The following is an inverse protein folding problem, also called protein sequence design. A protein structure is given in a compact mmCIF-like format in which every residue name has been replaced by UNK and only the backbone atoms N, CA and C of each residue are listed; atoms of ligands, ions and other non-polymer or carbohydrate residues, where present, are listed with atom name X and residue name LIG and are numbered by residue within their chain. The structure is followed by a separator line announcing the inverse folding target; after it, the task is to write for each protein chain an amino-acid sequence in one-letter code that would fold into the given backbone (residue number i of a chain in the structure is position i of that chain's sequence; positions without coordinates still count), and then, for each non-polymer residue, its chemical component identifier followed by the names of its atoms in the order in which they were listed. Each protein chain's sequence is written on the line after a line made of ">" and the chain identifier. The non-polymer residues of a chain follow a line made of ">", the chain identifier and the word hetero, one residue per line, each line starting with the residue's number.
data_IF_560206655358
#
_entry.id   IF_560206655358
#
_cell.length_a   1.000
_cell.length_b   1.000
_cell.length_c   1.000
_cell.angle_alpha   90.00
_cell.angle_beta   90.00
_cell.angle_gamma   90.00
#
_symmetry.space_group_name_H-M   'P 1'
#
loop_
_entity.id
_entity.type
_entity.pdbx_description
1 polymer ?
#
# COMPACT_ATOMS: atom_id res chain seq x y z
N UNK A 1 -11.04 -21.74 -13.84
CA UNK A 1 -10.39 -21.49 -12.43
C UNK A 1 -11.16 -20.52 -11.37
N UNK A 2 -11.37 -19.47 -11.93
CA UNK A 2 -12.22 -18.26 -11.15
C UNK A 2 -13.20 -18.81 -10.52
N UNK A 3 -14.01 -19.68 -11.49
CA UNK A 3 -15.53 -19.64 -11.68
C UNK A 3 -15.95 -21.23 -10.44
N UNK A 4 -14.47 -22.02 -10.61
CA UNK A 4 -14.48 -23.24 -9.17
C UNK A 4 -14.55 -22.54 -7.97
N UNK A 5 -12.96 -21.43 -7.83
CA UNK A 5 -13.24 -20.67 -6.96
C UNK A 5 -14.30 -20.27 -6.22
N UNK A 6 -15.51 -19.47 -7.00
CA UNK A 6 -16.59 -18.89 -6.90
C UNK A 6 -17.56 -19.80 -6.17
N UNK A 7 -17.75 -21.11 -6.95
CA UNK A 7 -18.78 -22.07 -6.47
C UNK A 7 -18.20 -22.52 -5.48
N UNK A 8 -17.20 -22.93 -5.07
CA UNK A 8 -16.73 -23.52 -3.64
C UNK A 8 -17.26 -21.99 -2.38
N UNK A 9 -17.04 -20.80 -2.75
CA UNK A 9 -17.18 -19.60 -1.76
C UNK A 9 -18.75 -19.69 -1.36
N UNK A 10 -19.25 -20.17 -2.73
CA UNK A 10 -20.59 -19.49 -2.70
C UNK A 10 -21.36 -21.02 -1.50
N UNK A 11 -20.84 -21.82 -1.75
CA UNK A 11 -21.71 -22.87 -1.42
C UNK A 11 -20.95 -23.09 0.22
N UNK A 12 -20.21 -22.81 0.43
CA UNK A 12 -19.75 -22.61 1.73
C UNK A 12 -20.90 -21.02 2.45
N UNK A 13 -21.16 -20.53 1.96
CA UNK A 13 -21.87 -19.55 2.01
C UNK A 13 -23.13 -19.70 2.61
N UNK A 14 -23.94 -20.99 2.29
CA UNK A 14 -25.19 -21.40 1.60
C UNK A 14 -25.01 -22.67 3.22
N UNK A 15 -24.19 -22.98 3.18
CA UNK A 15 -23.90 -24.01 4.18
C UNK A 15 -24.16 -23.13 5.32
N UNK A 16 -23.48 -22.27 6.02
CA UNK A 16 -23.88 -21.28 6.68
C UNK A 16 -25.25 -20.55 6.62
N UNK A 17 -25.87 -20.86 5.82
CA UNK A 17 -26.85 -20.40 6.04
C UNK A 17 -27.67 -18.99 5.39
N UNK A 18 -26.29 -18.72 4.82
CA UNK A 18 -26.37 -17.12 3.90
C UNK A 18 -27.59 -17.35 2.85
N UNK A 19 -27.62 -16.03 2.35
CA UNK A 19 -28.23 -16.18 0.98
C UNK A 19 -27.58 -15.07 0.32
N UNK A 20 -26.92 -15.89 -0.76
CA UNK A 20 -26.10 -15.37 -1.85
C UNK A 20 -26.93 -14.94 -3.27
N UNK A 21 -26.68 -13.70 -3.82
CA UNK A 21 -26.96 -12.91 -4.66
C UNK A 21 -25.06 -13.08 -5.62
N UNK A 22 -25.87 -13.38 -6.76
CA UNK A 22 -25.10 -13.11 -8.23
C UNK A 22 -24.95 -11.68 -8.74
N UNK A 23 -23.72 -10.71 -9.07
CA UNK A 23 -23.77 -10.20 -9.88
C UNK A 23 -22.83 -10.50 -11.23
N UNK A 24 -23.43 -9.63 -12.19
CA UNK A 24 -22.46 -9.73 -13.51
C UNK A 24 -21.70 -8.58 -13.78
N UNK A 25 -22.30 -6.99 -13.21
CA UNK A 25 -21.65 -5.72 -12.93
C UNK A 25 -19.87 -5.64 -12.21
N UNK A 26 -19.20 -5.48 -13.36
CA UNK A 26 -17.83 -5.60 -13.11
C UNK A 26 -17.49 -4.51 -11.49
N UNK A 27 -18.31 -3.92 -11.11
CA UNK A 27 -18.34 -2.76 -10.06
C UNK A 27 -18.60 -3.27 -8.88
N UNK A 28 -19.62 -4.44 -9.08
CA UNK A 28 -19.66 -5.07 -8.06
C UNK A 28 -18.94 -6.57 -7.45
N UNK A 29 -18.72 -7.16 -6.06
CA UNK A 29 -18.49 -8.26 -6.27
C UNK A 29 -18.98 -9.36 -7.39
N UNK A 30 -18.01 -10.70 -7.61
CA UNK A 30 -19.41 -11.39 -8.08
C UNK A 30 -20.67 -12.55 -7.46
N UNK A 31 -19.97 -12.60 -6.35
CA UNK A 31 -21.48 -12.64 -5.30
C UNK A 31 -21.61 -12.01 -3.83
N UNK A 32 -22.60 -11.87 -3.31
CA UNK A 32 -22.74 -11.14 -1.72
C UNK A 32 -23.62 -12.57 -1.04
N UNK A 33 -22.97 -12.82 -0.34
CA UNK A 33 -24.05 -13.52 1.22
C UNK A 33 -24.12 -12.62 1.87
N UNK A 34 -25.64 -12.77 2.16
CA UNK A 34 -26.58 -11.35 2.90
C UNK A 34 -26.94 -12.74 3.81
N UNK A 35 -27.00 -12.29 5.48
CA UNK A 35 -26.86 -13.19 6.28
C UNK A 35 -28.85 -13.14 6.56
N UNK A 36 -29.53 -14.23 6.71
CA UNK A 36 -30.89 -14.21 7.06
C UNK A 36 -31.33 -13.18 7.72
N UNK A 37 -32.33 -12.24 7.30
CA UNK A 37 -32.78 -11.38 7.76
C UNK A 37 -33.02 -11.92 9.65
N UNK A 38 -32.46 -11.09 10.52
CA UNK A 38 -32.77 -11.45 12.00
C UNK A 38 -34.90 -10.87 12.02
N UNK A 39 -35.09 -11.81 12.77
CA UNK A 39 -36.63 -12.26 12.79
C UNK A 39 -37.03 -10.79 13.84
N UNK A 40 -37.83 -10.46 13.38
CA UNK A 40 -37.90 -8.77 13.67
C UNK A 40 -38.62 -9.07 15.28
N UNK A 41 -37.30 -8.53 15.86
CA UNK A 41 -38.07 -8.23 17.48
C UNK A 41 -37.25 -7.13 17.67
N UNK A 42 -37.82 -6.38 18.64
CA UNK A 42 -37.24 -4.99 19.19
C UNK A 42 -36.20 -4.72 19.26
N UNK A 43 -35.06 -4.11 18.63
CA UNK A 43 -33.77 -4.15 20.09
C UNK A 43 -34.15 -3.90 21.85
N UNK A 44 -34.10 -5.11 21.99
CA UNK A 44 -33.80 -5.02 23.87
C UNK A 44 -32.66 -4.07 23.65
N UNK A 45 -32.96 -3.08 24.70
CA UNK A 45 -32.03 -2.20 25.19
C UNK A 45 -30.96 -3.07 26.07
N UNK A 46 -30.69 -4.40 25.94
CA UNK A 46 -29.61 -4.73 26.35
C UNK A 46 -28.40 -4.29 26.06
N UNK A 47 -27.00 -3.26 26.80
CA UNK A 47 -26.13 -2.94 26.20
C UNK A 47 -24.90 -4.51 25.46
N UNK A 48 -25.00 -4.32 24.80
CA UNK A 48 -24.12 -5.36 24.07
C UNK A 48 -23.23 -4.65 25.04
N UNK A 49 -22.07 -5.76 25.54
CA UNK A 49 -20.54 -5.15 26.30
C UNK A 49 -19.97 -4.81 24.73
N UNK A 50 -19.80 -3.75 24.66
CA UNK A 50 -18.83 -3.07 23.38
C UNK A 50 -17.53 -2.90 24.15
N UNK A 51 -16.64 -4.67 24.58
CA UNK A 51 -15.42 -5.14 24.87
C UNK A 51 -15.01 -5.14 23.40
N UNK A 52 -13.84 -4.55 23.05
CA UNK A 52 -13.66 -4.53 21.91
C UNK A 52 -13.03 -5.31 21.84
N UNK A 53 -13.12 -6.62 20.53
CA UNK A 53 -12.54 -7.55 20.55
C UNK A 53 -10.45 -7.21 20.99
N UNK A 54 -10.74 -8.00 21.66
CA UNK A 54 -9.18 -8.44 22.58
C UNK A 54 -8.67 -9.05 21.80
N UNK A 55 -7.37 -8.14 21.23
CA UNK A 55 -6.48 -8.11 20.30
C UNK A 55 -6.30 -9.83 19.45
N UNK A 56 -7.41 -9.88 19.04
CA UNK A 56 -7.03 -11.66 18.46
C UNK A 56 -6.19 -11.05 16.98
N UNK A 57 -4.49 -11.58 16.99
CA UNK A 57 -3.90 -11.53 16.59
C UNK A 57 -4.06 -12.59 15.43
N UNK A 58 -5.12 -13.34 14.98
CA UNK A 58 -5.47 -14.36 14.01
C UNK A 58 -6.80 -13.69 13.27
N UNK A 59 -6.48 -14.19 12.13
CA UNK A 59 -7.36 -13.76 10.98
C UNK A 59 -8.81 -14.42 12.01
N UNK A 60 -9.98 -14.14 11.50
CA UNK A 60 -11.37 -14.88 11.70
C UNK A 60 -11.35 -16.03 10.78
N UNK A 61 -11.72 -16.98 11.24
CA UNK A 61 -12.55 -18.25 10.30
C UNK A 61 -13.53 -17.55 9.39
N UNK A 62 -13.27 -18.50 8.02
CA UNK A 62 -14.44 -18.19 7.13
C UNK A 62 -15.91 -18.52 7.89
N UNK A 63 -15.96 -19.29 9.10
CA UNK A 63 -17.41 -19.44 9.80
C UNK A 63 -17.43 -18.33 10.60
N UNK A 64 -16.82 -17.74 11.50
CA UNK A 64 -16.72 -16.58 12.52
C UNK A 64 -17.33 -15.31 11.32
N UNK A 65 -16.30 -14.93 10.10
CA UNK A 65 -16.23 -14.10 9.30
C UNK A 65 -18.06 -14.12 9.13
N UNK A 66 -18.87 -15.14 8.44
CA UNK A 66 -20.44 -15.39 8.14
C UNK A 66 -21.20 -15.23 9.44
N UNK A 67 -20.78 -15.95 10.69
CA UNK A 67 -21.96 -15.44 11.74
C UNK A 67 -21.48 -14.03 12.12
N UNK A 68 -20.94 -13.36 11.92
CA UNK A 68 -20.85 -11.81 12.51
C UNK A 68 -22.21 -10.96 11.84
N UNK A 69 -22.93 -11.41 10.80
CA UNK A 69 -23.95 -10.61 10.77
C UNK A 69 -24.63 -9.93 9.97
N UNK A 70 -23.15 -9.50 9.15
CA UNK A 70 -22.73 -8.71 8.42
C UNK A 70 -23.02 -9.02 6.53
N UNK A 71 -23.50 -8.64 5.51
CA UNK A 71 -22.86 -9.05 4.43
C UNK A 71 -22.03 -9.44 3.63
N UNK A 72 -21.20 -10.53 3.13
CA UNK A 72 -20.04 -10.72 2.67
C UNK A 72 -19.60 -11.60 1.41
N UNK A 73 -18.82 -10.15 0.58
CA UNK A 73 -18.53 -10.19 -0.58
C UNK A 73 -17.72 -11.94 -1.07
N UNK A 74 -18.02 -12.48 -1.74
CA UNK A 74 -17.37 -13.46 -1.85
C UNK A 74 -16.44 -13.20 -3.06
N UNK A 75 -14.87 -13.45 -3.11
CA UNK A 75 -13.99 -12.64 -3.80
C UNK A 75 -13.01 -13.85 -4.29
N UNK A 76 -13.40 -14.52 -5.54
CA UNK A 76 -11.88 -15.44 -6.19
C UNK A 76 -10.71 -14.85 -6.06
N UNK A 77 -10.21 -14.93 -6.10
CA UNK A 77 -8.28 -14.94 -6.25
C UNK A 77 -7.46 -15.59 -6.22
N UNK A 78 -7.02 -15.98 -7.35
CA UNK A 78 -6.65 -17.00 -8.14
C UNK A 78 -5.01 -16.88 -7.62
N UNK A 79 -4.60 -15.53 -6.99
CA UNK A 79 -2.91 -15.51 -6.50
C UNK A 79 -2.92 -14.57 -5.57
N UNK A 80 -2.39 -13.97 -4.95
CA UNK A 80 -1.64 -12.82 -3.53
C UNK A 80 -1.58 -11.58 -4.11
N UNK A 81 -1.50 -10.97 -5.23
CA UNK A 81 -1.41 -9.55 -5.79
C UNK A 81 -1.74 -8.90 -4.66
N UNK A 82 -0.72 -7.87 -4.01
CA UNK A 82 -1.02 -6.89 -3.19
C UNK A 82 -2.29 -6.20 -3.47
N UNK A 83 -2.09 -5.42 -4.99
CA UNK A 83 -3.22 -4.34 -5.15
C UNK A 83 -4.62 -4.63 -5.50
N UNK A 84 -4.32 -6.10 -5.82
CA UNK A 84 -6.09 -6.94 -6.13
C UNK A 84 -6.32 -6.92 -4.55
N UNK A 85 -5.61 -8.00 -3.80
CA UNK A 85 -6.46 -8.07 -2.65
C UNK A 85 -6.51 -7.03 -1.64
N UNK A 86 -5.91 -5.96 -1.85
CA UNK A 86 -5.86 -4.95 -0.58
C UNK A 86 -7.18 -4.06 -1.53
N UNK A 87 -7.38 -3.94 -2.69
CA UNK A 87 -8.38 -2.81 -3.21
C UNK A 87 -9.75 -3.14 -3.37
N UNK A 88 -9.62 -5.12 -3.15
CA UNK A 88 -10.98 -5.40 -3.18
C UNK A 88 -12.00 -5.42 -1.95
N UNK A 89 -10.60 -5.81 -0.85
CA UNK A 89 -10.98 -5.37 0.21
C UNK A 89 -11.63 -4.33 1.15
N UNK A 90 -10.70 -3.13 0.22
CA UNK A 90 -11.23 -1.82 0.65
C UNK A 90 -12.71 -1.45 -0.10
N UNK A 91 -13.03 -1.81 -1.22
CA UNK A 91 -14.16 -1.14 -1.91
C UNK A 91 -15.29 -2.20 -1.02
N UNK A 92 -14.95 -3.10 -0.97
CA UNK A 92 -16.17 -4.12 -0.13
C UNK A 92 -16.50 -3.89 1.27
N UNK A 93 -15.03 -3.50 1.82
CA UNK A 93 -15.40 -2.78 3.81
C UNK A 93 -16.12 -1.29 3.30
N UNK A 94 -16.09 -0.28 2.33
CA UNK A 94 -16.53 1.17 1.93
C UNK A 94 -17.50 0.56 1.81
N UNK A 95 -18.32 -0.40 1.16
CA UNK A 95 -19.70 -0.74 1.12
C UNK A 95 -20.54 -1.34 1.85
N UNK A 96 -19.68 -1.52 3.05
CA UNK A 96 -20.21 -2.45 4.46
C UNK A 96 -19.96 -3.68 4.41
N UNK A 97 -19.42 -4.39 3.68
CA UNK A 97 -19.24 -6.07 3.38
C UNK A 97 -17.89 -6.12 3.48
N UNK A 98 -17.90 -7.58 4.68
CA UNK A 98 -16.75 -8.32 4.54
C UNK A 98 -16.50 -8.83 3.34
N UNK A 99 -15.08 -9.31 3.34
CA UNK A 99 -14.76 -9.84 1.89
C UNK A 99 -14.20 -11.27 2.53
N UNK A 100 -14.54 -12.57 1.83
CA UNK A 100 -14.26 -13.59 2.14
C UNK A 100 -13.26 -14.01 0.51
N UNK A 101 -11.92 -14.06 0.91
CA UNK A 101 -11.47 -14.78 -0.37
C UNK A 101 -10.88 -16.04 -0.68
N UNK A 102 -11.34 -16.19 -1.62
CA UNK A 102 -11.54 -17.94 -2.27
C UNK A 102 -10.42 -17.91 -2.93
N UNK A 103 -9.21 -19.12 -2.50
CA UNK A 103 -7.50 -19.03 -2.92
C UNK A 103 -7.64 -20.57 -3.53
N UNK A 104 -6.88 -21.00 -4.72
CA UNK A 104 -6.49 -22.21 -5.18
C UNK A 104 -5.68 -23.14 -4.12
N UNK A 105 -5.12 -22.10 -2.90
CA UNK A 105 -4.06 -23.44 -2.30
C UNK A 105 -3.98 -23.00 -0.95
N UNK A 106 -3.58 -23.22 -0.31
CA UNK A 106 -3.23 -23.04 1.22
C UNK A 106 -1.69 -21.92 1.24
N UNK A 107 -1.22 -22.69 0.35
CA UNK A 107 0.28 -21.45 -0.36
C UNK A 107 -0.36 -19.94 -0.77
N UNK A 108 -1.08 -19.88 -1.12
CA UNK A 108 -1.95 -18.43 -1.79
C UNK A 108 -2.53 -17.78 -0.43
N UNK A 109 -3.45 -18.83 0.51
CA UNK A 109 -4.37 -18.43 1.58
C UNK A 109 -3.15 -17.76 2.61
N UNK A 110 -2.25 -18.47 2.88
CA UNK A 110 -0.66 -18.00 3.94
C UNK A 110 -0.42 -16.78 3.39
N UNK A 111 -0.26 -16.33 2.02
CA UNK A 111 0.32 -15.32 1.68
C UNK A 111 -0.81 -14.09 1.85
N UNK A 112 -2.19 -14.47 1.46
CA UNK A 112 -3.07 -13.20 1.49
C UNK A 112 -2.77 -13.35 3.09
N UNK A 113 -3.10 -14.13 3.99
CA UNK A 113 -3.40 -13.82 5.53
C UNK A 113 -1.84 -13.16 5.71
N UNK A 114 -0.75 -13.04 5.27
CA UNK A 114 0.68 -12.51 6.00
C UNK A 114 0.08 -11.04 4.95
N UNK A 115 -0.27 -10.42 4.04
CA UNK A 115 -0.65 -9.53 3.78
C UNK A 115 -1.38 -9.00 4.43
N UNK A 116 -2.31 -9.16 4.87
CA UNK A 116 -3.60 -8.90 5.95
C UNK A 116 -3.54 -8.60 7.47
N UNK A 117 -2.78 -9.45 7.68
CA UNK A 117 -2.67 -9.36 9.05
C UNK A 117 -1.39 -8.23 9.23
N UNK A 118 -1.28 -7.70 10.78
CA UNK A 118 -1.02 -6.43 10.72
C UNK A 118 0.79 -6.63 10.37
N UNK A 119 1.21 -5.58 10.30
CA UNK A 119 0.39 -4.28 9.68
C UNK A 119 0.44 -4.63 8.12
N UNK A 120 -0.96 -4.53 7.98
CA UNK A 120 -1.93 -4.85 7.03
C UNK A 120 -1.01 -4.29 5.59
N UNK A 121 -0.81 -4.80 4.58
CA UNK A 121 -0.22 -4.24 2.96
C UNK A 121 1.09 -3.79 3.28
N UNK A 122 2.13 -4.11 4.15
CA UNK A 122 3.27 -4.07 3.90
C UNK A 122 3.84 -5.49 3.39
N UNK A 123 5.43 -5.05 3.20
CA UNK A 123 6.38 -6.50 2.38
C UNK A 123 7.09 -6.96 3.72
N UNK A 124 7.31 -6.41 4.21
CA UNK A 124 8.02 -6.55 5.59
C UNK A 124 8.14 -5.44 6.69
N UNK A 125 8.02 -6.03 8.00
CA UNK A 125 8.10 -4.62 8.81
C UNK A 125 9.22 -5.30 10.34
N UNK A 126 10.16 -4.48 10.89
CA UNK A 126 11.57 -5.09 11.36
C UNK A 126 11.74 -3.65 12.41
N UNK A 127 12.26 -3.89 12.95
CA UNK A 127 12.74 -2.90 13.93
C UNK A 127 13.61 -1.05 13.45
N UNK A 128 13.53 -1.17 12.17
CA UNK A 128 14.23 -0.39 11.29
C UNK A 128 13.49 0.40 10.54
N UNK A 129 12.21 0.06 10.05
CA UNK A 129 10.78 -0.32 10.03
C UNK A 129 10.50 -0.81 8.81
N UNK A 130 9.28 -0.49 7.66
CA UNK A 130 8.55 -0.89 7.09
C UNK A 130 9.20 -0.75 5.37
N UNK A 131 8.61 -2.00 4.82
CA UNK A 131 8.86 -2.34 3.25
C UNK A 131 7.44 -2.27 2.49
N UNK A 132 7.75 -1.35 1.20
CA UNK A 132 5.98 -1.48 0.89
C UNK A 132 6.46 -2.28 -0.12
N UNK A 133 4.87 -2.78 -0.87
CA UNK A 133 5.02 -2.90 -2.38
C UNK A 133 5.16 -1.90 -2.72
N UNK A 134 5.41 -2.07 -4.26
CA UNK A 134 5.29 -1.22 -5.22
C UNK A 134 3.59 -1.45 -5.88
N UNK A 135 2.68 -0.12 -5.91
CA UNK A 135 1.75 -0.06 -6.47
C UNK A 135 1.48 -0.27 -7.88
N UNK A 136 0.20 0.41 -8.41
CA UNK A 136 0.03 0.55 -9.97
C UNK A 136 0.27 1.90 -10.14
N UNK A 137 -0.10 2.68 -8.95
CA UNK A 137 -0.15 4.24 -9.42
C UNK A 137 1.02 4.78 -9.77
N UNK A 138 1.80 5.71 -10.09
CA UNK A 138 3.16 6.77 -10.05
C UNK A 138 2.75 8.09 -9.27
N UNK A 139 4.02 8.24 -8.55
CA UNK A 139 4.44 9.85 -8.07
C UNK A 139 3.86 11.00 -9.13
N UNK A 140 2.96 11.37 -8.54
CA UNK A 140 3.18 12.66 -9.16
C UNK A 140 3.38 13.75 -8.46
N UNK A 141 4.14 14.85 -9.28
CA UNK A 141 4.77 15.99 -8.40
C UNK A 141 4.06 17.83 -8.32
N UNK A 142 4.41 17.97 -6.97
CA UNK A 142 3.88 19.27 -7.26
C UNK A 142 4.09 20.15 -8.38
N UNK A 143 5.33 20.16 -8.95
CA UNK A 143 5.21 21.53 -10.28
C UNK A 143 4.83 20.27 -11.62
N UNK A 144 4.02 19.60 -11.33
CA UNK A 144 3.66 18.46 -12.88
C UNK A 144 4.40 17.85 -12.81
N UNK A 145 3.73 16.87 -13.41
CA UNK A 145 4.10 15.79 -14.42
C UNK A 145 4.39 14.21 -12.89
N UNK A 146 5.43 13.42 -13.39
CA UNK A 146 5.25 12.53 -12.59
C UNK A 146 7.07 12.30 -12.59
N UNK A 147 7.56 11.62 -11.06
CA UNK A 147 8.79 10.93 -11.32
C UNK A 147 9.15 9.91 -12.14
N UNK A 148 10.43 9.92 -12.17
CA UNK A 148 11.27 9.01 -13.06
C UNK A 148 12.54 8.57 -12.59
N UNK A 149 13.27 7.67 -12.95
CA UNK A 149 14.23 7.01 -12.09
C UNK A 149 15.14 6.49 -13.89
N UNK A 150 16.32 6.17 -13.75
CA UNK A 150 16.74 5.13 -14.32
C UNK A 150 16.18 3.73 -14.49
N UNK A 151 16.35 3.15 -15.82
CA UNK A 151 16.48 1.69 -15.55
C UNK A 151 17.35 0.73 -14.77
N UNK A 152 16.57 -0.27 -14.67
CA UNK A 152 17.94 -0.57 -13.40
C UNK A 152 17.20 -1.85 -12.61
N UNK A 153 18.06 -2.22 -11.37
CA UNK A 153 17.67 -2.56 -10.28
C UNK A 153 16.48 -2.75 -10.00
N UNK A 154 15.49 -4.08 -9.07
CA UNK A 154 14.02 -3.98 -8.32
C UNK A 154 14.23 -2.11 -7.48
N UNK A 155 13.12 -1.89 -7.38
CA UNK A 155 12.83 -0.87 -6.77
C UNK A 155 12.40 -1.24 -5.45
N UNK A 156 12.60 -0.38 -4.56
CA UNK A 156 12.33 -0.89 -3.07
C UNK A 156 12.00 0.96 -2.83
N UNK A 157 10.77 0.60 -1.67
CA UNK A 157 10.03 1.38 -0.77
C UNK A 157 10.38 0.97 0.33
N UNK A 158 11.40 1.95 1.40
CA UNK A 158 11.67 1.57 2.70
C UNK A 158 11.43 2.82 3.96
N UNK A 159 11.10 2.64 4.44
CA UNK A 159 11.04 3.23 5.87
C UNK A 159 12.31 2.95 6.61
N UNK A 160 12.93 4.51 6.70
CA UNK A 160 14.18 4.41 7.76
C UNK A 160 14.08 5.53 9.07
N UNK A 161 14.80 4.78 10.14
CA UNK A 161 15.58 6.32 10.96
C UNK A 161 16.88 6.33 11.14
N UNK A 162 17.72 5.75 10.08
CA UNK A 162 19.07 6.79 10.11
C UNK A 162 18.39 7.91 9.25
N UNK A 163 19.22 9.28 10.11
CA UNK A 163 19.45 10.60 9.54
C UNK A 163 19.91 10.43 8.30
N UNK A 164 19.83 11.92 7.04
CA UNK A 164 20.49 11.85 6.40
C UNK A 164 21.77 12.36 6.49
N UNK A 165 23.08 11.60 6.11
CA UNK A 165 24.29 12.21 5.80
C UNK A 165 24.09 13.86 5.56
N UNK A 166 25.06 14.64 6.18
CA UNK A 166 24.95 16.15 6.16
C UNK A 166 25.84 16.13 4.52
N UNK A 167 24.93 15.99 3.53
CA UNK A 167 25.54 16.25 2.27
C UNK A 167 25.76 17.85 1.99
N UNK A 168 26.89 18.53 2.42
CA UNK A 168 27.03 20.12 2.31
C UNK A 168 28.78 19.93 2.34
N UNK A 169 29.16 20.23 0.82
CA UNK A 169 30.61 20.86 1.16
C UNK A 169 30.17 22.47 1.63
N UNK A 170 30.72 22.86 2.94
CA UNK A 170 30.17 23.86 3.51
C UNK A 170 30.73 24.77 2.90
N UNK A 171 30.01 25.94 2.40
CA UNK A 171 29.73 27.18 1.54
C UNK A 171 30.92 27.53 2.74
N UNK A 172 32.02 27.77 2.49
CA UNK A 172 32.58 28.52 3.26
C UNK A 172 32.65 30.26 3.15
N UNK A 173 31.40 30.39 3.80
CA UNK A 173 31.49 32.32 3.64
C UNK A 173 32.60 32.86 4.28
N UNK A 174 33.01 33.52 3.14
CA UNK A 174 34.53 34.24 3.36
C UNK A 174 34.04 35.23 4.35
N UNK A 175 34.88 34.89 5.50
CA UNK A 175 34.57 35.35 6.54
C UNK A 175 36.26 35.98 6.90
N UNK A 176 36.41 37.46 6.72
CA UNK A 176 37.87 37.84 7.02
C UNK A 176 38.45 37.55 8.44
N UNK A 177 39.27 37.18 8.41
CA UNK A 177 40.36 37.12 9.54
C UNK A 177 39.55 36.44 10.87
N UNK A 178 39.34 35.39 11.68
CA UNK A 178 39.17 34.42 12.82
C UNK A 178 40.38 33.40 12.74
N UNK A 179 41.07 33.53 14.05
CA UNK A 179 42.44 32.44 14.47
C UNK A 179 41.54 31.07 14.75
N UNK A 180 41.98 30.15 14.87
CA UNK A 180 41.32 28.83 15.13
C UNK A 180 41.54 28.85 16.78
N UNK A 181 40.43 28.64 17.75
CA UNK A 181 40.50 28.20 19.22
C UNK A 181 39.19 27.73 19.73
N UNK A 182 39.40 26.38 19.89
CA UNK A 182 38.15 25.05 20.41
C UNK A 182 36.75 25.55 20.35
N UNK A 183 36.24 25.23 18.76
CA UNK A 183 34.66 24.82 18.95
C UNK A 183 35.12 23.28 19.07
N UNK A 184 34.52 22.65 20.37
CA UNK A 184 33.73 21.50 20.65
C UNK A 184 32.56 21.23 19.27
N UNK A 185 32.62 19.57 19.07
CA UNK A 185 31.72 19.39 17.95
C UNK A 185 30.68 19.62 18.97
N UNK A 186 30.16 20.05 18.14
CA UNK A 186 28.20 20.39 17.98
C UNK A 186 28.02 19.07 18.71
N UNK A 187 27.07 18.69 20.14
CA UNK A 187 26.27 17.78 20.38
C UNK A 187 25.66 17.30 19.54
N UNK A 188 25.57 15.76 18.66
CA UNK A 188 25.22 15.04 17.98
C UNK A 188 23.44 15.66 18.70
N UNK A 189 22.99 16.04 17.88
CA UNK A 189 21.72 16.44 17.54
C UNK A 189 20.77 15.03 18.67
N UNK A 190 20.62 14.90 19.93
CA UNK A 190 19.97 13.64 20.17
C UNK A 190 18.53 13.35 19.66
N UNK A 191 19.20 12.18 18.75
CA UNK A 191 18.04 11.27 17.92
C UNK A 191 16.50 11.85 18.99
N UNK A 192 15.69 12.26 18.38
CA UNK A 192 14.11 12.63 18.90
C UNK A 192 13.23 10.90 18.65
N UNK A 193 13.22 10.80 19.64
CA UNK A 193 12.54 9.25 19.28
C UNK A 193 11.24 9.45 18.67
N UNK A 194 10.71 10.69 18.59
CA UNK A 194 9.60 11.00 18.40
C UNK A 194 9.76 11.74 16.90
N UNK A 195 11.19 11.37 16.04
CA UNK A 195 10.96 11.38 14.72
C UNK A 195 10.75 10.57 13.90
N UNK A 196 9.38 11.08 12.89
CA UNK A 196 8.70 10.11 12.35
C UNK A 196 9.67 9.57 10.96
N UNK A 197 10.04 8.17 10.53
CA UNK A 197 10.53 7.69 9.90
C UNK A 197 10.69 8.10 8.31
N UNK A 198 12.20 8.37 7.78
CA UNK A 198 12.07 8.97 6.61
C UNK A 198 11.59 7.63 5.62
N UNK A 199 10.92 7.95 4.55
CA UNK A 199 10.75 7.28 3.52
C UNK A 199 11.86 7.58 1.70
N UNK A 200 12.22 6.24 1.92
CA UNK A 200 13.65 5.80 0.94
C UNK A 200 12.91 4.83 -0.34
N UNK A 201 13.52 5.78 -1.72
CA UNK A 201 13.22 4.73 -2.68
C UNK A 201 15.04 4.31 -2.84
N UNK A 202 14.73 3.25 -3.25
CA UNK A 202 16.29 2.75 -3.14
C UNK A 202 16.19 1.40 -4.41
N UNK A 203 17.20 1.90 -5.61
CA UNK A 203 17.74 0.73 -5.77
C UNK A 203 19.16 -0.31 -5.80
N UNK A 204 19.21 -1.61 -5.70
CA UNK A 204 19.65 -2.01 -5.09
C UNK A 204 21.08 -1.40 -4.18
N UNK A 205 20.85 -1.54 -3.10
CA UNK A 205 20.78 -0.19 -1.93
C UNK A 205 21.05 0.98 -2.11
N UNK A 206 21.09 1.56 -3.45
CA UNK A 206 21.88 3.05 -3.31
C UNK A 206 20.10 4.08 -3.56
N UNK A 207 20.04 4.79 -2.54
CA UNK A 207 19.13 5.31 -2.52
C UNK A 207 18.77 6.66 -3.39
N UNK A 208 18.09 6.32 -4.21
CA UNK A 208 17.60 7.20 -5.05
C UNK A 208 16.56 8.90 -4.90
N UNK A 209 15.55 8.34 -4.01
CA UNK A 209 15.04 9.51 -3.53
C UNK A 209 14.79 9.41 -2.21
N UNK A 210 14.67 10.68 -1.48
CA UNK A 210 13.97 10.26 0.17
C UNK A 210 13.03 11.41 0.39
N UNK A 211 12.21 11.00 1.41
CA UNK A 211 11.11 12.09 1.87
C UNK A 211 11.17 11.89 2.92
N UNK A 212 10.72 12.81 3.54
CA UNK A 212 9.94 13.05 4.99
C UNK A 212 9.28 12.20 6.37
N UNK A 213 8.66 11.25 5.37
CA UNK A 213 7.43 10.76 5.30
C UNK A 213 7.00 9.98 4.68
N UNK A 214 5.90 8.81 5.09
CA UNK A 214 4.47 8.49 3.72
C UNK A 214 3.93 9.33 3.57
N UNK A 215 3.71 10.71 3.97
CA UNK A 215 3.24 12.29 3.74
C UNK A 215 2.99 12.38 2.76
N UNK A 216 4.17 12.94 2.49
CA UNK A 216 5.23 13.57 1.76
C UNK A 216 4.75 13.24 0.15
N UNK A 217 3.97 11.44 0.16
CA UNK A 217 4.32 11.14 -1.59
C UNK A 217 2.74 11.52 -2.07
N UNK A 218 1.92 12.35 -1.11
CA UNK A 218 0.71 12.68 -2.01
C UNK A 218 1.59 14.02 -2.63
N UNK A 219 2.61 14.43 -3.01
CA UNK A 219 2.78 15.36 -3.89
C UNK A 219 4.14 15.65 -3.57
N UNK A 220 5.34 15.19 -3.70
CA UNK A 220 6.58 15.63 -3.41
C UNK A 220 6.89 16.59 -4.47
N UNK A 221 7.95 17.27 -4.27
CA UNK A 221 9.01 18.66 -4.74
C UNK A 221 9.69 17.58 -5.82
N UNK A 222 9.96 18.16 -7.51
CA UNK A 222 10.34 17.04 -8.00
C UNK A 222 12.11 16.81 -7.35
N UNK A 223 12.51 17.75 -6.82
CA UNK A 223 14.18 17.63 -6.17
C UNK A 223 14.54 16.46 -5.71
N UNK A 224 13.41 15.43 -5.37
CA UNK A 224 13.66 14.39 -4.52
C UNK A 224 14.04 13.68 -5.37
N UNK A 225 13.74 13.91 -6.87
CA UNK A 225 13.77 12.42 -7.77
C UNK A 225 14.88 12.55 -8.26
N UNK A 226 15.61 12.15 -9.13
CA UNK A 226 16.36 12.31 -9.83
C UNK A 226 16.12 12.71 -11.34
N UNK A 227 15.00 12.27 -11.56
CA UNK A 227 14.01 12.96 -13.69
C UNK A 227 12.88 12.73 -12.98
N UNK A 228 11.85 13.56 -13.85
CA UNK A 228 10.60 13.32 -13.82
C UNK A 228 10.44 13.07 -15.35
N UNK A 229 8.86 13.27 -15.36
CA UNK A 229 8.38 13.13 -16.69
C UNK A 229 7.29 13.74 -16.79
N UNK A 230 6.77 14.69 -17.84
CA UNK A 230 5.36 14.55 -18.30
C UNK A 230 5.28 14.36 -19.87
N UNK A 231 3.68 14.18 -20.01
CA UNK A 231 3.31 14.26 -21.52
C UNK A 231 2.96 15.29 -22.05
N UNK A 232 3.57 16.25 -22.58
CA UNK A 232 3.35 17.74 -23.75
C UNK A 232 1.61 17.29 -24.52
N UNK A 233 1.21 18.48 -24.85
CA UNK A 233 0.36 18.44 -25.93
C UNK A 233 0.43 17.83 -27.16
N UNK A 234 1.88 17.81 -27.46
CA UNK A 234 2.39 17.11 -28.61
C UNK A 234 2.21 15.55 -28.45
N UNK A 235 1.55 14.64 -27.54
CA UNK A 235 1.86 13.76 -26.99
C UNK A 235 2.89 13.03 -26.99
N UNK A 236 3.75 13.83 -27.00
CA UNK A 236 5.17 13.41 -26.65
C UNK A 236 5.70 13.63 -25.06
N UNK A 237 6.39 12.72 -24.38
CA UNK A 237 6.95 12.94 -22.83
C UNK A 237 8.11 12.95 -23.22
N UNK A 238 8.31 13.52 -22.10
CA UNK A 238 9.49 14.95 -22.16
C UNK A 238 10.18 14.65 -20.43
N UNK A 239 11.29 14.01 -20.58
CA UNK A 239 12.20 13.66 -19.25
C UNK A 239 12.97 14.67 -19.00
N UNK A 240 12.97 15.13 -17.66
CA UNK A 240 14.06 16.60 -17.11
C UNK A 240 14.68 15.87 -15.81
N UNK A 241 15.55 15.61 -15.74
CA UNK A 241 16.68 16.25 -14.24
C UNK A 241 15.70 16.75 -13.45
N UNK A 242 16.30 16.90 -12.32
CA UNK A 242 16.14 17.18 -10.82
C UNK A 242 15.64 18.61 -10.74
N UNK A 243 16.83 19.36 -11.61
CA UNK A 243 17.10 20.70 -11.76
C UNK A 243 15.89 21.19 -12.73
N UNK A 244 14.91 20.51 -13.91
CA UNK A 244 14.02 20.70 -14.29
C UNK A 244 14.85 20.75 -15.84
N UNK A 245 15.86 20.60 -16.06
CA UNK A 245 16.15 20.46 -17.46
C UNK A 245 16.18 19.74 -18.37
N UNK A 246 15.96 19.72 -19.74
CA UNK A 246 15.64 18.94 -20.47
C UNK A 246 16.33 17.45 -20.79
N UNK A 247 16.11 15.97 -20.72
CA UNK A 247 16.77 15.17 -20.61
C UNK A 247 16.70 14.47 -22.16
N UNK A 248 15.41 14.26 -22.69
CA UNK A 248 14.81 13.59 -23.46
C UNK A 248 13.98 13.32 -23.95
N UNK A 249 13.24 13.38 -25.37
CA UNK A 249 12.15 13.15 -25.74
C UNK A 249 11.54 11.82 -26.22
N UNK A 250 10.33 10.80 -25.83
CA UNK A 250 9.97 9.59 -26.28
C UNK A 250 8.57 10.07 -26.69
N UNK A 251 8.21 9.07 -27.74
CA UNK A 251 6.73 8.87 -28.43
C UNK A 251 5.98 8.27 -27.29
N UNK A 252 6.32 7.40 -26.19
CA UNK A 252 5.68 6.56 -24.92
C UNK A 252 6.46 6.33 -24.04
N UNK A 253 5.73 5.54 -23.26
CA UNK A 253 6.41 4.52 -21.97
C UNK A 253 6.79 3.86 -22.18
N UNK A 254 6.84 3.01 -22.98
CA UNK A 254 7.85 2.13 -23.88
C UNK A 254 8.60 2.63 -24.13
N UNK A 255 8.77 3.33 -24.83
CA UNK A 255 9.98 3.91 -26.00
C UNK A 255 10.89 4.84 -24.62
N UNK A 256 10.18 5.36 -23.72
CA UNK A 256 11.08 6.04 -22.74
C UNK A 256 11.76 4.93 -21.81
N UNK A 257 11.03 3.69 -21.31
CA UNK A 257 11.92 2.37 -20.90
C UNK A 257 13.14 2.01 -21.73
N UNK A 258 12.99 1.80 -23.29
CA UNK A 258 14.33 1.26 -23.99
C UNK A 258 15.03 2.54 -23.82
N UNK A 259 14.81 3.87 -24.04
CA UNK A 259 15.65 5.03 -23.54
C UNK A 259 16.63 4.78 -22.51
N UNK A 260 15.96 4.20 -21.36
CA UNK A 260 16.72 3.95 -20.32
C UNK A 260 16.11 4.72 -19.00
N UNK A 261 14.80 5.10 -18.98
CA UNK A 261 14.35 5.38 -18.08
C UNK A 261 12.66 4.93 -17.70
N UNK A 262 12.43 4.43 -16.43
CA UNK A 262 10.95 4.28 -16.36
C UNK A 262 10.23 5.28 -14.92
N UNK A 263 8.88 5.14 -15.27
CA UNK A 263 8.14 6.14 -14.16
C UNK A 263 8.50 5.02 -12.95
N UNK A 264 8.52 5.78 -11.41
CA UNK A 264 8.59 5.43 -10.41
C UNK A 264 6.82 5.14 -10.07
N UNK A 265 6.85 3.87 -9.83
CA UNK A 265 5.49 3.18 -9.22
C UNK A 265 5.51 3.81 -7.72
N UNK A 266 4.41 4.76 -7.47
CA UNK A 266 4.01 4.59 -5.92
C UNK A 266 3.81 2.97 -5.15
N UNK A 267 4.40 3.75 -3.70
CA UNK A 267 4.24 2.20 -2.51
C UNK A 267 2.82 2.25 -2.21
N UNK A 268 2.28 1.04 -2.06
CA UNK A 268 1.03 1.05 -1.43
C UNK A 268 1.82 1.31 0.23
N UNK A 269 1.02 2.34 0.18
CA UNK A 269 0.84 2.97 1.93
C UNK A 269 -1.15 2.61 2.56
N UNK A 270 -1.06 1.54 3.10
CA UNK A 270 -1.88 1.11 4.02
C UNK A 270 -2.60 2.03 4.64
N UNK A 271 -2.28 2.75 5.49
CA UNK A 271 -2.82 4.42 6.39
C UNK A 271 -3.66 4.93 5.06
N UNK A 272 -3.34 4.61 3.87
CA UNK A 272 -3.80 6.26 2.99
C UNK A 272 -4.85 5.03 2.06
N UNK A 273 -5.39 3.72 2.37
CA UNK A 273 -6.17 3.01 2.27
C UNK A 273 -7.62 2.54 3.34
N UNK A 274 -6.87 2.38 4.63
CA UNK A 274 -8.02 2.18 5.26
C UNK A 274 -8.13 3.29 6.74
N UNK A 275 -8.80 3.97 6.89
CA UNK A 275 -8.75 4.57 8.33
C UNK A 275 -9.34 3.40 9.23
N UNK A 276 -8.92 2.78 9.18
CA UNK A 276 -8.90 2.05 10.75
C UNK A 276 -8.82 0.61 10.97
N UNK A 277 -8.93 -0.38 11.67
CA UNK A 277 -8.52 -1.59 11.66
C UNK A 277 -9.63 -2.84 10.58
N UNK A 278 -8.84 -4.00 9.97
CA UNK A 278 -9.22 -4.51 9.25
C UNK A 278 -9.46 -5.60 9.63
N UNK A 279 -8.66 -6.03 10.81
CA UNK A 279 -9.37 -7.27 11.06
C UNK A 279 -11.04 -7.39 11.76
N UNK A 280 -11.50 -8.67 11.87
CA UNK A 280 -12.55 -9.26 11.57
C UNK A 280 -13.35 -8.77 10.00
N UNK A 281 -13.14 -8.50 9.34
CA UNK A 281 -13.60 -8.00 8.21
C UNK A 281 -12.80 -8.71 6.72
N UNK A 282 -12.65 -9.68 7.15
CA UNK A 282 -11.84 -10.48 5.66
C UNK A 282 -11.93 -12.07 6.45
N UNK A 283 -11.75 -13.17 5.88
CA UNK A 283 -11.04 -14.47 5.84
C UNK A 283 -10.93 -14.99 4.48
N UNK A 284 -10.01 -15.92 5.00
CA UNK A 284 -9.49 -16.63 3.74
C UNK A 284 -10.08 -18.20 3.76
N UNK A 285 -10.56 -19.08 2.66
CA UNK A 285 -11.06 -20.23 2.09
C UNK A 285 -10.35 -20.67 1.29
N UNK A 286 -9.61 -21.94 1.35
CA UNK A 286 -8.80 -22.71 0.39
C UNK A 286 -9.34 -23.76 -0.42
N UNK A 287 -9.14 -23.49 -1.63
CA UNK A 287 -10.25 -24.55 -2.94
C UNK A 287 -9.92 -26.01 -2.22
N UNK A 288 -9.15 -26.38 -1.42
CA UNK A 288 -8.93 -27.34 -0.74
C UNK A 288 -9.36 -28.44 0.12
N UNK A 289 -10.75 -27.61 0.80
CA UNK A 289 -11.51 -28.13 2.04
C UNK A 289 -12.86 -28.48 1.73
#
# INVERSE_FOLDING_TARGET
>A
MSDALLSAGIDRCREAGTTVSRSTDATEPPAIATPPAAAGGPPDGGGASTTPPDRTTDPPTPGELLAAGRPVAVEPLPDSDPTVTLSRLWNNRTNGRATLFVVPTEGVAAAVERLLSPPVGVREADDDGRRFYAGPDRIRLEEGGYAAVPTGPELEWRETRTPPEPTGIRSVEADEGGSPSDALPAPAAKESEDQAPWLELRADGTVLARLAGVDELACPPRARFPYTYHRDRDKQIRVCDFAGRPVQRYPGIAAMRRGGFRPVPAPLVPERLFDGPTAGWWAVLSGGE
#
